data_IF_502064242243
#
_entry.id   IF_502064242243
#
_cell.length_a   1.000
_cell.length_b   1.000
_cell.length_c   1.000
_cell.angle_alpha   90.00
_cell.angle_beta   90.00
_cell.angle_gamma   90.00
#
_symmetry.space_group_name_H-M   'P 1'
#
loop_
_entity.id
_entity.type
_entity.pdbx_description
1 polymer ?
#
# COMPACT_ATOMS: atom_id res chain seq x y z
N UNK A 1 17.39 -21.53 7.23
CA UNK A 1 18.13 -20.29 6.62
C UNK A 1 18.63 -20.17 5.07
N UNK A 2 19.22 -22.03 4.75
CA UNK A 2 19.23 -21.81 3.47
C UNK A 2 18.35 -21.03 2.04
N UNK A 3 16.87 -21.02 2.27
CA UNK A 3 16.23 -20.67 1.45
C UNK A 3 16.65 -19.13 1.05
N UNK A 4 16.38 -18.20 2.66
CA UNK A 4 16.80 -17.13 2.69
C UNK A 4 17.34 -16.44 1.75
N UNK A 5 18.62 -17.45 1.87
CA UNK A 5 20.02 -16.86 1.47
C UNK A 5 20.27 -17.13 0.16
N UNK A 6 19.41 -18.17 -0.62
CA UNK A 6 19.32 -18.61 -2.04
C UNK A 6 18.12 -17.04 -2.60
N UNK A 7 17.16 -16.73 -1.61
CA UNK A 7 16.33 -15.43 -2.29
C UNK A 7 17.30 -14.78 -2.52
N UNK A 8 17.79 -14.00 -1.30
CA UNK A 8 18.62 -13.07 -1.67
C UNK A 8 19.92 -12.93 -2.54
N UNK A 9 20.56 -13.87 -2.61
CA UNK A 9 21.65 -14.18 -3.86
C UNK A 9 21.08 -14.21 -5.00
N UNK A 10 19.49 -14.59 -5.55
CA UNK A 10 19.17 -14.50 -6.57
C UNK A 10 18.36 -12.82 -7.03
N UNK A 11 18.33 -12.19 -5.56
CA UNK A 11 17.68 -11.11 -5.31
C UNK A 11 18.93 -9.73 -5.52
N UNK A 12 20.17 -10.35 -5.97
CA UNK A 12 20.92 -9.40 -5.36
C UNK A 12 20.60 -8.36 -5.94
N UNK A 13 20.97 -7.85 -7.38
CA UNK A 13 20.91 -6.81 -7.85
C UNK A 13 19.82 -5.84 -7.53
N UNK A 14 18.40 -6.43 -7.69
CA UNK A 14 17.34 -5.79 -6.98
C UNK A 14 17.78 -4.82 -6.11
N UNK A 15 18.39 -5.90 -4.42
CA UNK A 15 19.01 -5.21 -3.59
C UNK A 15 19.23 -3.68 -3.59
N UNK A 16 20.81 -3.85 -4.30
CA UNK A 16 21.31 -2.80 -4.78
C UNK A 16 20.65 -1.59 -5.50
N UNK A 17 20.09 -2.22 -6.47
CA UNK A 17 19.15 -0.97 -7.10
C UNK A 17 18.65 -0.64 -5.87
N UNK A 18 17.98 -1.03 -5.51
CA UNK A 18 16.62 -0.50 -4.04
C UNK A 18 17.85 0.19 -3.04
N UNK A 19 19.14 0.11 -2.43
CA UNK A 19 19.79 0.96 -1.72
C UNK A 19 20.18 2.27 -2.91
N UNK A 20 20.58 2.21 -3.95
CA UNK A 20 20.47 3.24 -4.72
C UNK A 20 19.83 4.48 -4.92
N UNK A 21 18.13 3.69 -5.58
CA UNK A 21 17.06 4.40 -5.79
C UNK A 21 17.04 5.70 -4.84
N UNK A 22 16.67 6.52 -5.49
CA UNK A 22 15.99 7.74 -4.56
C UNK A 22 14.63 7.76 -4.38
N UNK A 23 13.93 6.83 -5.23
CA UNK A 23 12.54 6.41 -4.93
C UNK A 23 12.25 5.50 -3.91
N UNK A 24 11.54 5.67 -3.08
CA UNK A 24 10.99 4.70 -1.76
C UNK A 24 9.61 3.68 -2.18
N UNK A 25 9.44 2.49 -2.08
CA UNK A 25 8.18 1.79 -2.54
C UNK A 25 7.20 2.25 -0.67
N UNK A 26 7.78 3.02 0.10
CA UNK A 26 6.84 3.81 0.64
C UNK A 26 4.79 4.09 0.12
N UNK A 27 4.98 4.59 -0.92
CA UNK A 27 3.78 4.68 -0.88
C UNK A 27 2.60 3.78 -1.68
N UNK A 28 3.79 3.11 -2.12
CA UNK A 28 3.21 1.64 -2.57
C UNK A 28 2.45 0.74 -1.36
N UNK A 29 3.60 0.63 -0.35
CA UNK A 29 3.53 -0.08 1.25
C UNK A 29 2.37 0.20 2.13
N UNK A 30 2.34 1.50 1.92
CA UNK A 30 1.13 2.64 2.75
C UNK A 30 0.03 2.06 2.31
N UNK A 31 -0.22 2.28 0.87
CA UNK A 31 -1.56 1.90 0.06
C UNK A 31 -1.87 0.41 0.36
N UNK A 32 -1.31 -0.52 0.03
CA UNK A 32 -1.04 -2.01 0.62
C UNK A 32 -1.76 -1.72 2.28
N UNK A 33 -0.94 -1.48 3.44
CA UNK A 33 -1.88 -1.53 4.75
C UNK A 33 -3.30 -1.05 4.56
N UNK A 34 -3.42 0.44 3.56
CA UNK A 34 -4.81 0.54 3.88
C UNK A 34 -5.29 -0.21 3.80
N UNK A 35 -5.87 -1.07 2.49
CA UNK A 35 -6.29 -1.89 1.80
C UNK A 35 -6.94 -3.21 2.45
N UNK A 36 -5.90 -3.54 3.20
CA UNK A 36 -5.61 -4.90 4.37
C UNK A 36 -5.95 -4.61 5.37
N UNK A 37 -6.07 -3.09 6.10
CA UNK A 37 -7.16 -2.94 7.00
C UNK A 37 -8.75 -2.88 6.83
N UNK A 38 -8.93 -1.73 5.57
CA UNK A 38 -10.36 -1.82 5.16
C UNK A 38 -10.90 -3.18 5.55
N UNK A 39 -10.49 -4.56 4.45
CA UNK A 39 -10.60 -5.61 4.01
C UNK A 39 -10.92 -6.74 5.57
N UNK A 40 -9.76 -6.71 7.46
CA UNK A 40 -9.84 -6.23 8.36
C UNK A 40 -11.12 -6.32 8.81
N UNK A 41 -11.84 -4.85 8.65
CA UNK A 41 -12.39 -4.61 9.39
C UNK A 41 -13.67 -4.50 8.41
N UNK A 42 -13.93 -5.13 7.29
CA UNK A 42 -15.65 -5.44 6.28
C UNK A 42 -15.90 -6.52 7.23
N UNK A 43 -15.75 -7.10 8.17
CA UNK A 43 -16.17 -8.07 8.76
C UNK A 43 -17.63 -9.36 7.98
N UNK A 44 -16.53 -10.16 6.67
CA UNK A 44 -17.32 -10.31 5.64
C UNK A 44 -18.24 -9.73 4.63
N UNK A 45 -17.78 -8.55 3.95
CA UNK A 45 -18.05 -8.54 2.53
C UNK A 45 -17.85 -9.41 1.82
N UNK A 46 -18.95 -10.16 1.56
CA UNK A 46 -18.74 -11.63 0.78
C UNK A 46 -19.08 -11.31 -0.36
N UNK A 47 -18.88 -10.04 -1.23
CA UNK A 47 -18.80 -9.71 -2.58
C UNK A 47 -17.43 -8.77 -2.54
N UNK A 48 -17.10 -8.94 -3.42
CA UNK A 48 -15.75 -8.37 -3.75
C UNK A 48 -16.06 -6.92 -4.26
N UNK A 49 -17.29 -6.54 -4.76
CA UNK A 49 -17.80 -5.32 -5.36
C UNK A 49 -17.67 -4.48 -3.79
N UNK A 50 -18.47 -5.19 -3.42
CA UNK A 50 -18.25 -4.10 -2.02
C UNK A 50 -17.37 -4.17 -1.52
N UNK A 51 -16.27 -4.54 -1.39
CA UNK A 51 -15.01 -3.99 -0.93
C UNK A 51 -13.87 -2.93 -1.54
N UNK A 52 -14.13 -3.34 -2.95
CA UNK A 52 -13.94 -2.38 -4.32
C UNK A 52 -14.56 -1.03 -3.98
N UNK A 53 -15.73 -0.96 -3.96
CA UNK A 53 -16.67 -0.08 -3.49
C UNK A 53 -15.98 0.83 -2.12
N UNK A 54 -15.86 0.07 -1.13
CA UNK A 54 -15.13 0.84 0.15
C UNK A 54 -13.76 1.05 0.24
N UNK A 55 -13.06 0.04 -0.77
CA UNK A 55 -11.78 0.96 -0.69
C UNK A 55 -11.91 2.57 -1.63
N UNK A 56 -12.56 2.66 -2.78
CA UNK A 56 -12.78 3.66 -3.19
C UNK A 56 -13.41 4.84 -2.70
N UNK A 57 -13.87 4.49 -1.81
CA UNK A 57 -14.86 5.69 -0.93
C UNK A 57 -14.01 6.06 0.38
N UNK A 58 -13.32 4.93 0.70
CA UNK A 58 -11.89 5.43 1.53
C UNK A 58 -10.59 6.40 0.61
N UNK A 59 -10.55 6.15 -0.84
CA UNK A 59 -9.20 6.84 -1.21
C UNK A 59 -9.76 8.11 -1.44
N UNK A 60 -11.00 8.43 -1.71
CA UNK A 60 -11.77 9.61 -2.40
C UNK A 60 -12.02 10.54 -1.26
N UNK A 61 -12.03 10.08 0.14
CA UNK A 61 -11.96 10.79 0.99
C UNK A 61 -10.89 11.40 1.46
N UNK A 62 -10.06 10.72 1.28
CA UNK A 62 -8.25 11.13 1.81
C UNK A 62 -7.92 12.19 0.47
N UNK A 63 -8.52 12.14 -0.53
CA UNK A 63 -7.91 13.68 -1.56
C UNK A 63 -8.96 14.94 -1.00
N UNK A 64 -10.35 14.87 -0.42
CA UNK A 64 -11.01 15.70 -0.10
C UNK A 64 -10.07 16.58 1.18
N UNK A 65 -9.76 15.56 2.00
CA UNK A 65 -8.64 15.86 3.59
C UNK A 65 -8.12 16.86 2.72
N UNK A 66 -7.30 16.40 2.21
CA UNK A 66 -5.43 17.07 1.60
C UNK A 66 -6.41 18.51 1.13
N UNK A 67 -7.08 18.54 -0.08
CA UNK A 67 -7.49 19.57 -0.52
C UNK A 67 -8.05 20.60 0.22
N UNK A 68 -8.61 20.47 1.31
CA UNK A 68 -9.49 21.37 2.52
C UNK A 68 -8.17 21.33 3.58
N UNK A 69 -7.49 21.02 3.85
CA UNK A 69 -6.17 21.63 4.66
C UNK A 69 -5.37 22.45 3.81
N UNK A 70 -5.08 22.26 2.60
CA UNK A 70 -4.38 23.03 1.67
C UNK A 70 -4.95 24.14 1.27
N UNK A 71 -6.87 24.20 1.45
CA UNK A 71 -7.18 26.23 1.53
C UNK A 71 -7.27 26.67 2.86
N UNK A 72 -7.08 25.89 3.87
CA UNK A 72 -7.03 26.34 5.33
C UNK A 72 -5.56 26.81 5.55
N UNK A 73 -4.40 26.39 4.86
CA UNK A 73 -3.34 26.80 5.25
C UNK A 73 -2.68 27.83 4.26
#
# INVERSE_FOLDING_TARGET
MQTTLRTFKRNRQAVLNAATSKYSNGCVKGTNRRIKQIARTAYGSRNFSNLTTRIMLKAKNVVLKENTLSITA
#
